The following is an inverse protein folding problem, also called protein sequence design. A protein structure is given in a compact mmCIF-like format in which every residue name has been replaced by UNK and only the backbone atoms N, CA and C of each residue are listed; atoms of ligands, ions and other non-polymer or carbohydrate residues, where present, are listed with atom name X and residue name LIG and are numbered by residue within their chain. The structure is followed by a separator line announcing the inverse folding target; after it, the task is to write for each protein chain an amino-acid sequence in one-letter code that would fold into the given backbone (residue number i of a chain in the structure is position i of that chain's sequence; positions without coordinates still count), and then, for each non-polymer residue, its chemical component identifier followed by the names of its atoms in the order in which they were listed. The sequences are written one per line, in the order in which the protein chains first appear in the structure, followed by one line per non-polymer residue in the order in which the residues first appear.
data_IF_479888023528
#
_entry.id   IF_479888023528
#
_cell.length_a   1.000
_cell.length_b   1.000
_cell.length_c   1.000
_cell.angle_alpha   90.00
_cell.angle_beta   90.00
_cell.angle_gamma   90.00
#
_symmetry.space_group_name_H-M   'P 1'
#
loop_
_entity.id
_entity.type
_entity.pdbx_description
1 polymer ?
#
# COMPACT_ATOMS: atom_id res chain seq x y z
N UNK A 1 28.75 -31.01 17.22
CA UNK A 1 27.72 -31.22 17.26
C UNK A 1 26.91 -30.07 18.22
N UNK A 2 27.47 -29.55 19.90
CA UNK A 2 26.83 -28.31 20.34
C UNK A 2 26.88 -26.88 20.16
N UNK A 3 28.64 -27.32 19.41
CA UNK A 3 28.95 -25.76 19.01
C UNK A 3 28.15 -25.48 17.67
N UNK A 4 27.80 -26.63 16.59
CA UNK A 4 27.37 -26.72 15.39
C UNK A 4 25.79 -26.09 15.36
N UNK A 5 25.40 -26.33 16.23
CA UNK A 5 23.62 -26.00 16.45
C UNK A 5 23.42 -24.24 17.50
N UNK A 6 24.47 -24.46 18.42
CA UNK A 6 24.01 -23.56 19.21
C UNK A 6 24.68 -21.85 18.73
N UNK A 7 25.83 -22.21 18.00
CA UNK A 7 25.93 -20.49 17.16
C UNK A 7 24.86 -20.13 15.97
N UNK A 8 24.95 -20.74 15.42
CA UNK A 8 23.40 -20.41 14.33
C UNK A 8 22.43 -20.19 15.30
N UNK A 9 22.22 -20.83 16.18
CA UNK A 9 21.03 -19.88 17.19
C UNK A 9 21.35 -18.77 17.71
N UNK A 10 22.31 -18.57 18.03
CA UNK A 10 22.61 -16.97 19.08
C UNK A 10 22.81 -16.22 17.70
N UNK A 11 23.49 -16.23 16.82
CA UNK A 11 23.63 -15.73 15.88
C UNK A 11 22.01 -15.07 15.09
N UNK A 12 20.92 -16.39 14.81
CA UNK A 12 19.53 -15.53 14.58
C UNK A 12 18.77 -15.06 15.44
N UNK A 13 19.00 -14.99 16.98
CA UNK A 13 18.75 -14.55 17.69
C UNK A 13 19.17 -13.16 17.92
N UNK A 14 19.98 -12.78 17.99
CA UNK A 14 20.84 -11.51 17.71
C UNK A 14 20.53 -10.76 16.70
N UNK A 15 20.13 -11.36 15.63
CA UNK A 15 19.24 -10.99 14.43
C UNK A 15 17.87 -10.11 14.39
N UNK A 16 17.24 -11.60 14.99
CA UNK A 16 15.84 -10.95 15.36
C UNK A 16 15.48 -9.56 16.20
N UNK A 17 16.80 -9.68 17.38
CA UNK A 17 16.34 -8.72 18.47
C UNK A 17 16.91 -7.23 17.43
N UNK A 18 17.98 -7.37 16.33
CA UNK A 18 18.27 -5.82 16.12
C UNK A 18 17.12 -5.62 15.10
N UNK A 19 16.35 -6.67 14.17
CA UNK A 19 15.50 -6.23 12.92
C UNK A 19 14.41 -5.98 13.74
N UNK A 20 14.25 -6.35 15.35
CA UNK A 20 13.14 -5.66 15.72
C UNK A 20 13.23 -4.20 16.36
N UNK A 21 14.69 -3.97 16.61
CA UNK A 21 14.59 -2.51 17.15
C UNK A 21 14.86 -1.55 15.84
N UNK A 22 14.40 -1.94 14.21
CA UNK A 22 14.53 -1.25 13.00
C UNK A 22 15.80 -1.44 12.41
N UNK A 23 16.42 -2.19 12.78
CA UNK A 23 18.36 -1.92 11.87
C UNK A 23 18.05 -3.29 10.67
N UNK A 24 17.46 -2.68 9.54
CA UNK A 24 17.49 -3.54 7.99
C UNK A 24 18.69 -4.09 7.34
N UNK A 25 19.82 -3.71 8.28
CA UNK A 25 20.73 -4.16 7.46
C UNK A 25 21.35 -5.44 8.01
N UNK A 26 20.46 -5.74 9.53
CA UNK A 26 20.69 -6.93 9.79
C UNK A 26 19.83 -8.26 9.19
N UNK A 27 19.18 -7.86 8.30
CA UNK A 27 18.27 -9.11 7.25
C UNK A 27 19.20 -9.38 6.09
N UNK A 28 20.15 -10.28 6.44
CA UNK A 28 21.13 -10.76 5.46
C UNK A 28 21.13 -12.31 5.78
N UNK A 29 21.44 -13.18 5.67
CA UNK A 29 21.77 -14.57 5.41
C UNK A 29 22.94 -14.79 6.62
N UNK A 30 22.77 -15.61 7.05
CA UNK A 30 23.31 -16.13 8.00
C UNK A 30 25.01 -16.62 7.16
N UNK A 31 25.69 -16.51 7.95
CA UNK A 31 27.51 -17.00 7.36
C UNK A 31 27.60 -18.31 7.76
N UNK A 32 26.98 -19.47 8.81
CA UNK A 32 26.88 -20.48 8.69
C UNK A 32 25.52 -20.62 9.69
N UNK A 33 24.89 -21.74 8.57
CA UNK A 33 23.98 -22.50 9.19
C UNK A 33 23.79 -23.45 10.18
N UNK A 34 25.16 -24.57 10.64
CA UNK A 34 25.67 -25.43 11.05
C UNK A 34 24.61 -27.09 10.51
N UNK A 35 23.22 -26.84 10.47
CA UNK A 35 22.44 -27.92 9.85
C UNK A 35 21.67 -27.04 8.60
N UNK A 36 21.04 -28.08 8.33
CA UNK A 36 20.00 -28.19 6.87
C UNK A 36 18.69 -27.30 7.70
N UNK A 37 18.50 -27.73 8.49
CA UNK A 37 17.02 -27.14 9.12
C UNK A 37 17.33 -25.82 9.72
N UNK A 38 18.08 -25.87 10.12
CA UNK A 38 18.80 -24.32 10.43
C UNK A 38 19.04 -23.21 9.34
N UNK A 39 19.03 -23.85 8.34
CA UNK A 39 19.79 -23.21 6.66
C UNK A 39 17.80 -22.54 6.82
N UNK A 40 17.22 -23.77 6.49
CA UNK A 40 15.95 -23.63 5.89
C UNK A 40 14.93 -22.69 6.98
N UNK A 41 15.18 -22.53 8.52
CA UNK A 41 14.63 -21.59 9.02
C UNK A 41 15.49 -20.04 9.21
N UNK A 42 16.53 -19.85 8.99
CA UNK A 42 17.36 -18.93 8.53
C UNK A 42 16.26 -18.43 6.96
N UNK A 43 16.19 -19.08 6.45
CA UNK A 43 15.63 -18.52 5.08
C UNK A 43 14.34 -17.94 5.27
N UNK A 44 13.22 -18.89 6.00
CA UNK A 44 12.15 -18.77 6.18
C UNK A 44 11.90 -17.84 6.62
N UNK A 45 12.67 -17.29 8.24
CA UNK A 45 12.75 -16.17 9.21
C UNK A 45 13.14 -14.87 8.01
N UNK A 46 14.20 -14.54 7.76
CA UNK A 46 14.83 -13.91 6.32
C UNK A 46 13.73 -13.14 5.67
N UNK A 47 13.31 -14.34 4.74
CA UNK A 47 11.81 -14.08 3.88
C UNK A 47 10.54 -12.95 5.17
N UNK A 48 10.41 -13.64 6.15
CA UNK A 48 9.23 -13.22 6.93
C UNK A 48 9.34 -11.58 7.28
N UNK A 49 10.84 -11.62 7.80
CA UNK A 49 11.39 -10.34 8.21
C UNK A 49 11.44 -9.41 7.22
N UNK A 50 11.89 -9.47 6.03
CA UNK A 50 11.47 -8.54 4.59
C UNK A 50 10.21 -8.22 4.03
N UNK A 51 8.93 -9.17 4.27
CA UNK A 51 7.69 -9.11 4.16
C UNK A 51 7.42 -8.10 4.97
N UNK A 52 7.71 -8.15 6.36
CA UNK A 52 7.28 -7.43 7.48
C UNK A 52 7.33 -5.86 6.70
N UNK A 53 9.08 -5.87 6.95
CA UNK A 53 9.52 -4.75 7.34
C UNK A 53 8.92 -3.64 5.21
N UNK A 54 8.99 -4.40 4.00
CA UNK A 54 8.25 -3.95 3.02
C UNK A 54 6.43 -3.72 3.25
N UNK A 55 6.11 -4.48 4.54
CA UNK A 55 4.41 -4.15 4.27
C UNK A 55 4.74 -2.87 5.20
N UNK A 56 5.67 -2.49 6.34
CA UNK A 56 5.84 -1.49 7.37
C UNK A 56 6.05 -0.11 6.31
N UNK A 57 7.08 -0.27 5.69
CA UNK A 57 7.27 1.09 5.02
C UNK A 57 6.23 1.43 3.70
N UNK A 58 5.34 0.48 3.16
CA UNK A 58 4.63 0.44 2.55
C UNK A 58 3.17 1.34 3.62
N UNK A 59 2.78 0.90 4.12
CA UNK A 59 2.09 1.69 5.64
C UNK A 59 2.43 2.67 5.66
N UNK A 60 3.57 3.17 6.24
CA UNK A 60 4.08 4.54 6.66
C UNK A 60 4.22 5.69 5.91
N UNK A 61 4.63 4.91 4.38
CA UNK A 61 4.30 5.83 3.03
C UNK A 61 2.82 6.43 2.48
N UNK A 62 2.15 5.53 2.26
CA UNK A 62 0.62 5.60 2.29
C UNK A 62 -0.58 5.93 3.20
N UNK A 63 0.12 6.24 4.85
CA UNK A 63 -0.38 7.29 5.84
C UNK A 63 0.19 8.66 4.98
N UNK A 64 1.85 9.27 4.83
CA UNK A 64 1.97 10.13 4.61
C UNK A 64 1.51 11.02 3.88
N UNK A 65 1.31 9.98 1.99
CA UNK A 65 0.29 10.71 1.86
C UNK A 65 -0.75 10.95 1.41
N UNK A 66 -1.47 9.77 2.00
CA UNK A 66 -3.17 10.47 2.21
C UNK A 66 -3.36 11.67 3.12
N UNK A 67 -1.76 11.67 4.56
CA UNK A 67 -1.88 13.00 5.45
C UNK A 67 -1.82 14.55 4.60
N UNK A 68 -0.45 14.35 3.50
CA UNK A 68 -1.23 15.16 2.53
C UNK A 68 -1.96 15.29 2.08
N UNK A 69 -2.19 14.64 0.78
CA UNK A 69 -3.61 14.83 0.22
C UNK A 69 -4.61 15.56 0.95
N UNK A 70 -5.07 14.59 2.15
CA UNK A 70 -6.29 15.24 3.26
C UNK A 70 -6.20 16.62 3.82
N UNK A 71 -4.37 17.01 3.87
CA UNK A 71 -4.28 18.36 4.38
C UNK A 71 -4.60 19.60 3.91
N UNK A 72 -4.58 19.58 2.12
CA UNK A 72 -4.43 20.87 1.49
C UNK A 72 -6.02 21.12 1.08
N UNK A 73 -6.97 20.27 1.51
CA UNK A 73 -8.56 20.66 1.02
C UNK A 73 -8.82 20.65 2.26
N UNK A 74 -8.40 20.24 3.66
CA UNK A 74 -8.75 20.46 4.76
C UNK A 74 -8.46 22.16 4.85
N UNK A 75 -7.09 22.39 4.50
CA UNK A 75 -6.40 24.15 4.99
C UNK A 75 -7.99 25.08 4.52
N UNK A 76 -7.49 24.51 2.68
CA UNK A 76 -8.18 25.37 2.01
C UNK A 76 -9.92 25.53 2.25
N UNK A 77 -10.23 24.60 3.19
CA UNK A 77 -12.06 24.67 3.73
C UNK A 77 -12.02 25.78 5.15
N UNK A 78 -10.48 25.67 5.52
CA UNK A 78 -10.48 26.17 7.43
C UNK A 78 -10.57 28.10 6.72
N UNK A 79 -9.44 27.99 5.74
CA UNK A 79 -8.86 29.60 5.30
C UNK A 79 -10.27 30.30 4.59
N UNK A 80 -10.82 29.33 3.74
CA UNK A 80 -12.35 29.97 2.90
C UNK A 80 -13.30 30.21 4.37
N UNK A 81 -13.49 29.36 5.39
CA UNK A 81 -14.58 29.53 6.33
C UNK A 81 -14.08 30.73 7.64
N UNK A 82 -12.94 30.70 7.61
CA UNK A 82 -12.24 31.84 8.31
C UNK A 82 -12.49 33.54 7.57
N UNK A 83 -12.04 33.38 6.72
CA UNK A 83 -12.44 34.81 5.56
C UNK A 83 -13.87 35.12 5.89
N UNK A 84 -14.78 33.97 5.68
CA UNK A 84 -16.33 34.35 5.42
C UNK A 84 -16.80 34.44 6.86
N UNK A 85 -16.06 34.20 8.06
CA UNK A 85 -16.68 34.57 9.59
C UNK A 85 -15.87 35.84 9.87
N UNK A 86 -14.54 36.26 9.41
CA UNK A 86 -13.82 37.90 9.66
C UNK A 86 -14.58 38.43 9.02
N UNK A 87 -14.64 38.70 7.67
CA UNK A 87 -14.80 39.63 6.77
C UNK A 87 -16.11 39.72 5.62
N UNK A 88 -16.79 38.57 6.23
CA UNK A 88 -17.83 38.35 5.14
C UNK A 88 -18.89 39.48 5.23
N UNK A 89 -19.15 40.15 6.26
CA UNK A 89 -19.61 41.41 6.28
C UNK A 89 -19.64 42.36 5.10
N UNK A 90 -18.45 42.59 4.70
CA UNK A 90 -17.43 43.68 4.04
C UNK A 90 -17.50 43.06 2.78
N UNK A 91 -17.79 41.81 2.43
CA UNK A 91 -17.40 41.22 1.33
C UNK A 91 -19.09 41.60 0.28
N UNK A 92 -18.86 41.39 -0.61
CA UNK A 92 -20.16 41.34 -1.64
C UNK A 92 -20.62 39.85 -1.82
N UNK A 93 -21.76 40.05 -2.83
CA UNK A 93 -22.40 38.47 -2.92
C UNK A 93 -21.61 37.54 -3.70
N UNK A 94 -21.11 38.24 -4.46
CA UNK A 94 -19.75 36.91 -5.25
C UNK A 94 -19.12 36.72 -4.80
N UNK A 95 -18.02 37.38 -3.76
CA UNK A 95 -17.42 36.70 -3.09
C UNK A 95 -17.24 35.87 -2.15
N UNK A 96 -18.97 36.66 -1.49
CA UNK A 96 -19.18 35.30 -0.37
C UNK A 96 -19.71 33.91 -1.00
N UNK A 97 -20.41 33.84 -2.02
CA UNK A 97 -20.37 32.74 -3.02
C UNK A 97 -18.95 32.09 -3.36
N UNK A 98 -18.22 32.78 -3.81
CA UNK A 98 -17.04 32.28 -4.14
C UNK A 98 -16.75 31.21 -3.13
N UNK A 99 -16.17 31.91 -2.20
CA UNK A 99 -15.66 31.07 -0.48
C UNK A 99 -16.83 29.87 0.17
N UNK A 100 -17.52 30.13 -0.50
CA UNK A 100 -18.70 29.39 0.18
C UNK A 100 -19.00 28.09 -1.24
N UNK A 101 -18.54 28.05 -1.96
CA UNK A 101 -18.51 27.17 -3.10
C UNK A 101 -17.01 26.78 -3.19
N UNK A 102 -16.19 27.57 -2.87
CA UNK A 102 -14.33 26.62 -2.57
C UNK A 102 -14.61 25.65 -1.31
N UNK A 103 -15.51 25.86 -0.04
CA UNK A 103 -15.40 24.96 0.83
C UNK A 103 -16.45 23.40 0.30
N UNK A 104 -17.38 24.00 -0.04
CA UNK A 104 -18.15 22.60 -0.60
C UNK A 104 -17.54 22.12 -1.60
N UNK A 105 -16.68 22.32 -2.76
CA UNK A 105 -15.90 22.04 -3.94
C UNK A 105 -14.55 21.11 -2.79
N UNK A 106 -13.99 21.72 -1.91
CA UNK A 106 -12.90 20.67 -1.11
C UNK A 106 -13.29 19.74 -0.16
N UNK A 107 -14.72 20.15 0.02
CA UNK A 107 -15.54 18.58 0.95
C UNK A 107 -15.78 17.68 0.03
N UNK A 108 -16.36 18.00 -1.09
CA UNK A 108 -16.55 17.42 -2.14
C UNK A 108 -15.01 16.05 -2.48
N UNK A 109 -14.11 16.94 -2.50
CA UNK A 109 -12.69 16.34 -2.91
C UNK A 109 -12.48 15.44 -1.54
N UNK A 110 -12.63 16.02 -0.36
CA UNK A 110 -12.24 15.13 0.61
C UNK A 110 -13.09 13.85 0.99
N UNK A 111 -14.49 13.86 0.56
CA UNK A 111 -15.34 12.63 0.52
C UNK A 111 -15.03 12.04 -0.49
N UNK A 112 -14.48 11.96 -1.87
CA UNK A 112 -14.09 11.65 -2.74
C UNK A 112 -13.18 10.48 -2.59
N UNK A 113 -11.98 11.36 -1.79
CA UNK A 113 -10.69 10.70 -1.46
C UNK A 113 -10.73 9.82 -0.17
N UNK A 114 -11.52 9.84 0.45
CA UNK A 114 -12.31 8.81 1.21
C UNK A 114 -12.80 7.80 0.96
N UNK A 115 -13.05 7.57 -0.16
CA UNK A 115 -14.39 6.63 -0.44
C UNK A 115 -13.00 6.07 -1.12
N UNK A 116 -11.85 6.15 -1.87
CA UNK A 116 -10.75 5.90 -2.74
C UNK A 116 -10.30 4.86 -2.12
N UNK A 117 -9.90 5.31 -0.61
CA UNK A 117 -9.46 4.89 0.62
C UNK A 117 -9.58 3.11 1.24
N UNK A 118 -11.40 3.76 0.89
CA UNK A 118 -11.99 2.58 1.80
C UNK A 118 -12.01 1.37 0.21
N UNK A 119 -12.32 2.17 -0.50
CA UNK A 119 -12.54 1.25 -1.83
C UNK A 119 -10.68 0.50 -2.29
N UNK A 120 -10.16 0.90 -1.79
CA UNK A 120 -8.79 0.48 -1.68
C UNK A 120 -8.01 -0.52 -0.31
N UNK A 121 -8.97 -0.38 0.48
CA UNK A 121 -8.90 -1.37 1.37
C UNK A 121 -9.52 -2.39 1.56
N UNK A 122 -11.03 -2.39 0.96
CA UNK A 122 -11.39 -3.26 0.16
C UNK A 122 -11.13 -4.45 -0.64
N UNK A 123 -10.39 -3.98 -1.49
CA UNK A 123 -9.59 -4.66 -2.74
C UNK A 123 -8.55 -5.30 -2.17
N UNK A 124 -7.35 -4.95 -1.29
CA UNK A 124 -6.44 -5.26 -0.66
C UNK A 124 -7.24 -6.97 0.46
N UNK A 125 -8.22 -6.40 1.06
CA UNK A 125 -8.62 -7.36 1.63
C UNK A 125 -9.37 -8.63 0.91
N UNK A 126 -9.50 -8.63 -0.40
CA UNK A 126 -9.95 -9.65 -1.57
C UNK A 126 -9.30 -10.77 -1.60
N UNK A 127 -9.23 -12.08 -1.02
CA UNK A 127 -8.87 -13.15 -1.24
C UNK A 127 -8.80 -13.69 -2.59
N UNK A 128 -8.29 -13.92 -3.52
CA UNK A 128 -8.58 -14.28 -4.92
C UNK A 128 -9.70 -15.37 -4.74
N UNK A 129 -10.76 -15.27 -5.10
CA UNK A 129 -11.83 -16.47 -4.44
C UNK A 129 -11.89 -17.71 -5.58
N UNK A 130 -10.59 -18.13 -6.57
CA UNK A 130 -10.73 -18.71 -7.60
C UNK A 130 -11.61 -18.57 -8.70
N UNK A 131 -12.35 -17.45 -8.80
CA UNK A 131 -13.20 -17.54 -10.09
C UNK A 131 -12.10 -16.83 -11.07
N UNK A 132 -12.56 -17.86 -12.34
CA UNK A 132 -11.78 -17.28 -13.84
C UNK A 132 -12.90 -16.78 -14.39
N UNK A 133 -12.57 -15.23 -15.08
CA UNK A 133 -13.47 -14.69 -15.90
C UNK A 133 -12.25 -14.40 -17.69
N UNK A 134 -12.84 -14.58 -18.70
CA UNK A 134 -12.41 -13.98 -19.32
C UNK A 134 -12.00 -12.72 -19.94
N UNK A 135 -10.66 -11.84 -20.23
CA UNK A 135 -10.44 -10.82 -20.08
C UNK A 135 -11.00 -9.90 -20.96
N UNK A 136 -11.41 -10.34 -22.03
CA UNK A 136 -12.50 -10.08 -22.80
C UNK A 136 -13.42 -8.99 -21.76
N UNK A 137 -14.35 -9.66 -20.63
CA UNK A 137 -15.08 -9.47 -20.63
C UNK A 137 -14.96 -8.90 -18.78
N UNK A 138 -13.82 -8.81 -18.52
CA UNK A 138 -12.88 -7.99 -17.32
C UNK A 138 -12.85 -6.81 -18.06
N UNK A 139 -12.18 -6.41 -19.67
CA UNK A 139 -12.31 -5.30 -20.08
C UNK A 139 -13.38 -4.75 -20.78
N UNK A 140 -14.08 -5.42 -20.69
CA UNK A 140 -15.46 -4.77 -20.90
C UNK A 140 -16.40 -4.02 -20.07
N UNK A 141 -15.85 -4.37 -18.55
CA UNK A 141 -16.22 -3.42 -17.43
C UNK A 141 -15.61 -2.56 -17.07
N UNK A 142 -14.42 -2.12 -17.50
CA UNK A 142 -13.38 -1.05 -17.70
C UNK A 142 -14.43 0.02 -18.16
N UNK A 143 -14.56 1.39 -17.53
CA UNK A 143 -15.27 2.70 -18.09
C UNK A 143 -13.92 3.16 -18.99
N UNK A 144 -14.49 3.27 -20.45
CA UNK A 144 -14.16 3.85 -21.57
C UNK A 144 -13.81 5.42 -21.60
N UNK A 145 -12.98 5.52 -20.68
CA UNK A 145 -12.63 6.79 -20.79
C UNK A 145 -11.19 6.53 -21.60
N UNK A 146 -10.82 7.78 -22.12
CA UNK A 146 -9.56 8.16 -23.28
C UNK A 146 -8.41 8.09 -22.16
N UNK A 147 -8.12 7.82 -20.99
CA UNK A 147 -6.60 7.97 -20.42
C UNK A 147 -5.94 6.48 -20.29
N UNK A 148 -6.59 5.54 -20.36
CA UNK A 148 -5.83 3.67 -20.88
C UNK A 148 -5.64 3.11 -21.69
N UNK A 149 -4.21 3.14 -22.42
CA UNK A 149 -3.92 2.54 -23.32
C UNK A 149 -3.30 0.86 -23.07
N UNK A 150 -3.97 0.79 -22.93
CA UNK A 150 -3.71 -1.23 -22.63
C UNK A 150 -3.10 -1.73 -24.06
N UNK A 151 -1.54 -1.95 -24.05
CA UNK A 151 -1.15 -2.90 -24.93
C UNK A 151 -0.34 -4.19 -24.43
N UNK A 152 -0.97 -5.12 -25.18
CA UNK A 152 -0.96 -6.51 -24.30
C UNK A 152 0.17 -7.44 -25.62
N UNK A 153 0.98 -7.36 -25.77
CA UNK A 153 2.04 -8.06 -25.84
C UNK A 153 2.72 -9.42 -25.56
N UNK A 154 2.09 -10.13 -26.31
CA UNK A 154 2.11 -12.11 -26.17
C UNK A 154 3.05 -12.80 -26.96
N UNK A 155 4.60 -12.38 -26.54
CA UNK A 155 5.38 -13.21 -27.28
C UNK A 155 5.63 -14.74 -27.58
N UNK A 156 4.41 -15.70 -27.04
CA UNK A 156 4.72 -17.09 -28.22
C UNK A 156 3.31 -17.13 -27.26
N UNK A 157 2.85 -18.95 -27.51
CA UNK A 157 1.95 -19.55 -26.70
C UNK A 157 1.95 -19.33 -25.32
N UNK A 158 0.92 -18.67 -24.81
CA UNK A 158 0.47 -18.28 -23.86
C UNK A 158 -0.33 -19.07 -23.01
N UNK A 159 0.08 -20.26 -22.21
CA UNK A 159 -0.51 -20.83 -21.15
C UNK A 159 -0.93 -19.94 -19.92
N UNK A 160 -2.21 -19.41 -19.87
CA UNK A 160 -2.57 -19.05 -18.54
C UNK A 160 -2.86 -20.51 -17.56
N UNK A 161 -1.94 -20.50 -16.71
CA UNK A 161 -2.47 -21.57 -16.16
C UNK A 161 -2.69 -20.72 -14.44
N UNK A 162 -4.11 -20.70 -13.76
CA UNK A 162 -4.66 -20.24 -12.94
C UNK A 162 -5.05 -21.59 -11.98
N UNK A 163 -4.48 -21.68 -10.83
CA UNK A 163 -4.85 -22.69 -9.83
C UNK A 163 -3.77 -23.16 -9.25
N UNK A 164 -4.04 -23.27 -7.89
CA UNK A 164 -3.09 -24.13 -6.83
C UNK A 164 -2.35 -25.04 -7.06
N UNK A 165 -2.92 -25.93 -8.05
CA UNK A 165 -2.36 -27.04 -7.98
C UNK A 165 -1.23 -27.76 -9.34
N UNK A 166 -0.78 -26.98 -9.98
CA UNK A 166 0.36 -26.80 -10.91
C UNK A 166 1.79 -26.63 -9.60
N UNK A 167 2.01 -26.64 -8.49
CA UNK A 167 2.87 -27.03 -7.24
C UNK A 167 3.55 -27.86 -7.14
N UNK A 168 3.09 -28.95 -7.58
CA UNK A 168 3.54 -30.61 -6.91
C UNK A 168 4.53 -30.41 -8.04
#
# INVERSE_FOLDING_TARGET
FLRTVSRPIYALMERTKRIAAGDREAIIPLDHHGTREMAALSDAFLDMAEKLHARSDSIQTFATHVSHELKSPLTAIQGAAELLRDSGSAMDEAERRRFSDNIVTDARRLNLLVRRLLDLARAENLAPSGESTSLSAALALLPTGDRLALRVEAGGETGLRISAENAA
#
